data_IF_470595317764
#
_entry.id   IF_470595317764
#
_cell.length_a   1.000
_cell.length_b   1.000
_cell.length_c   1.000
_cell.angle_alpha   90.00
_cell.angle_beta   90.00
_cell.angle_gamma   90.00
#
_symmetry.space_group_name_H-M   'P 1'
#
loop_
_entity.id
_entity.type
_entity.pdbx_description
1 polymer ?
#
# COMPACT_ATOMS: atom_id res chain seq x y z
N UNK A 1 9.52 62.52 -15.99
CA UNK A 1 9.56 60.89 -15.81
C UNK A 1 9.28 60.11 -14.54
N UNK A 2 8.71 59.35 -14.20
CA UNK A 2 8.75 58.68 -13.44
C UNK A 2 7.39 58.12 -12.24
N UNK A 3 6.34 57.88 -12.72
CA UNK A 3 5.92 56.90 -12.12
C UNK A 3 5.62 55.16 -12.26
N UNK A 4 6.49 54.76 -11.66
CA UNK A 4 6.57 53.09 -11.81
C UNK A 4 5.81 52.79 -10.64
N UNK A 5 4.62 52.72 -10.30
CA UNK A 5 3.76 52.57 -9.80
C UNK A 5 3.23 51.18 -9.90
N UNK A 6 4.13 50.07 -8.92
CA UNK A 6 3.29 48.96 -8.13
C UNK A 6 2.41 48.21 -8.61
N UNK A 7 2.32 47.66 -10.23
CA UNK A 7 1.28 46.80 -10.79
C UNK A 7 1.44 45.46 -11.06
N UNK A 8 2.79 44.99 -10.76
CA UNK A 8 3.49 43.89 -11.43
C UNK A 8 3.31 42.95 -9.63
N UNK A 9 3.29 43.23 -9.29
CA UNK A 9 3.79 42.55 -7.44
C UNK A 9 2.13 41.41 -7.52
N UNK A 10 0.62 42.70 -7.85
CA UNK A 10 -0.56 41.50 -7.39
C UNK A 10 -0.37 40.41 -8.82
N UNK A 11 0.06 40.13 -9.57
CA UNK A 11 -0.11 39.03 -10.43
C UNK A 11 0.75 38.11 -10.09
N UNK A 12 1.79 38.00 -9.11
CA UNK A 12 2.64 36.55 -8.97
C UNK A 12 1.67 35.76 -8.00
N UNK A 13 0.71 37.13 -7.39
CA UNK A 13 0.46 35.88 -5.96
C UNK A 13 -1.05 35.36 -6.11
N UNK A 14 -1.68 35.70 -7.94
CA UNK A 14 -2.79 34.66 -8.04
C UNK A 14 -2.70 33.08 -8.94
N UNK A 15 -1.03 32.74 -9.13
CA UNK A 15 -0.40 31.77 -9.38
C UNK A 15 0.12 30.88 -8.13
N UNK A 16 -0.57 30.85 -6.94
CA UNK A 16 -0.50 29.71 -6.04
C UNK A 16 -1.39 28.73 -6.49
N UNK A 17 -0.59 27.89 -7.15
CA UNK A 17 -0.87 26.10 -7.78
C UNK A 17 -1.19 25.86 -6.07
N UNK A 18 -2.32 25.12 -6.62
CA UNK A 18 -3.18 24.04 -5.89
C UNK A 18 -1.93 23.21 -5.29
N UNK A 19 -1.36 23.58 -4.16
CA UNK A 19 -0.39 22.29 -3.53
C UNK A 19 -1.42 20.91 -3.29
N UNK A 20 -1.02 20.22 -4.32
CA UNK A 20 -1.76 18.82 -4.05
C UNK A 20 -0.75 18.26 -3.31
N UNK A 21 -0.93 18.11 -1.78
CA UNK A 21 -0.17 17.61 -0.81
C UNK A 21 -0.77 15.69 -1.08
N UNK A 22 -1.06 15.22 -2.25
CA UNK A 22 -1.42 14.52 -2.38
C UNK A 22 -0.80 13.30 -3.19
N UNK A 23 0.11 12.36 -2.40
CA UNK A 23 0.92 11.29 -2.79
C UNK A 23 0.68 9.97 -2.53
N UNK A 24 -0.60 9.87 -1.93
CA UNK A 24 -0.55 8.43 -1.31
C UNK A 24 -2.01 8.34 -2.25
N UNK A 25 -2.13 6.54 -2.61
CA UNK A 25 -2.95 5.74 -3.19
C UNK A 25 -2.63 4.12 -2.37
N UNK A 26 -4.64 3.83 -2.35
CA UNK A 26 -4.52 2.70 -1.58
C UNK A 26 -4.92 2.11 -2.54
N UNK A 27 -4.80 0.53 -3.00
CA UNK A 27 -5.40 -0.15 -3.41
C UNK A 27 -5.68 -1.80 -2.64
N UNK A 28 -7.25 -2.05 -2.41
CA UNK A 28 -7.58 -3.02 -1.58
C UNK A 28 -7.87 -4.35 -2.68
N UNK A 29 -7.58 -5.60 -2.56
CA UNK A 29 -7.78 -6.58 -2.87
C UNK A 29 -8.38 -7.53 -2.32
N UNK A 30 -8.98 -8.79 -2.81
CA UNK A 30 -9.95 -9.76 -2.24
C UNK A 30 -9.64 -11.00 -3.54
N UNK A 31 -9.02 -12.40 -2.92
CA UNK A 31 -9.25 -13.77 -3.64
C UNK A 31 -8.23 -14.31 -3.32
N UNK A 32 -7.42 -14.95 -3.99
CA UNK A 32 -6.52 -16.27 -3.49
C UNK A 32 -5.19 -16.26 -4.23
N UNK A 33 -4.28 -17.59 -3.40
CA UNK A 33 -2.76 -17.74 -3.75
C UNK A 33 -3.67 -19.04 -3.44
N UNK A 34 -3.35 -19.62 -5.11
CA UNK A 34 -3.70 -20.76 -5.02
C UNK A 34 -4.79 -21.46 -4.89
N UNK A 35 -5.45 -22.32 -3.81
CA UNK A 35 -6.88 -22.58 -2.97
C UNK A 35 -6.96 -21.63 -1.32
N UNK A 36 -6.43 -20.88 -1.37
CA UNK A 36 -5.91 -20.32 0.08
C UNK A 36 -6.59 -18.49 -0.32
N UNK A 37 -7.65 -18.36 -0.10
CA UNK A 37 -8.43 -17.12 -0.10
C UNK A 37 -7.30 -16.12 0.99
N UNK A 38 -7.49 -14.94 0.31
CA UNK A 38 -6.47 -13.60 0.69
C UNK A 38 -6.87 -12.54 0.81
N UNK A 39 -6.35 -11.17 1.30
CA UNK A 39 -6.95 -9.85 1.40
C UNK A 39 -5.50 -9.23 1.21
N UNK A 40 -5.55 -8.56 0.18
CA UNK A 40 -4.13 -7.59 -0.51
C UNK A 40 -4.54 -6.12 -0.10
N UNK A 41 -3.23 -5.39 0.93
CA UNK A 41 -3.53 -4.00 0.60
C UNK A 41 -2.27 -3.94 0.56
N UNK A 42 -2.51 -2.58 -0.46
CA UNK A 42 -0.73 -2.25 -1.50
C UNK A 42 -1.02 -0.60 -1.43
N UNK A 43 0.02 0.07 -1.15
CA UNK A 43 0.32 1.83 -0.51
C UNK A 43 1.20 2.13 -1.50
N UNK A 44 0.56 3.15 -2.17
CA UNK A 44 1.24 3.64 -3.30
C UNK A 44 1.94 5.01 -3.02
N UNK A 45 3.00 5.49 -2.64
CA UNK A 45 3.80 6.95 -2.17
C UNK A 45 4.79 7.12 -3.54
N UNK A 46 5.31 8.46 -3.30
CA UNK A 46 5.84 9.02 -4.61
C UNK A 46 7.05 8.40 -4.31
N UNK A 47 8.27 8.06 -3.10
CA UNK A 47 8.79 6.89 -2.89
C UNK A 47 8.81 6.91 -0.86
N UNK A 48 9.22 5.52 -0.73
CA UNK A 48 9.63 5.15 0.40
C UNK A 48 10.70 5.04 0.55
N UNK A 49 11.71 5.76 -0.01
CA UNK A 49 12.91 5.62 -0.13
C UNK A 49 13.76 4.35 -0.43
N UNK A 50 14.81 3.95 -0.76
CA UNK A 50 15.50 2.73 -1.53
C UNK A 50 15.25 2.25 -2.65
N UNK A 51 14.57 3.27 -3.71
CA UNK A 51 13.49 2.81 -4.45
C UNK A 51 12.72 1.53 -4.43
N UNK A 52 11.83 1.66 -3.39
CA UNK A 52 10.82 1.19 -2.89
C UNK A 52 9.74 2.07 -3.65
N UNK A 53 8.75 1.84 -3.75
CA UNK A 53 7.67 2.32 -4.60
C UNK A 53 6.48 1.67 -4.81
N UNK A 54 6.02 0.91 -3.47
CA UNK A 54 4.90 0.08 -3.18
C UNK A 54 5.20 -0.58 -1.74
N UNK A 55 4.32 -0.54 -0.73
CA UNK A 55 4.44 -1.06 0.65
C UNK A 55 3.27 -1.67 0.81
N UNK A 56 3.13 -2.37 1.43
CA UNK A 56 1.53 -3.32 2.29
C UNK A 56 1.29 -4.31 3.05
N UNK A 57 0.65 -4.86 2.91
CA UNK A 57 0.16 -6.33 3.66
C UNK A 57 -0.63 -7.29 3.06
N UNK A 58 -0.76 -8.26 3.38
CA UNK A 58 -1.81 -9.39 3.16
C UNK A 58 -1.92 -10.31 3.79
N UNK A 59 -2.71 -10.80 4.02
CA UNK A 59 -3.32 -11.92 5.03
C UNK A 59 -4.15 -13.03 4.62
N UNK A 60 -3.98 -14.08 4.52
CA UNK A 60 -4.90 -15.33 4.63
C UNK A 60 -6.43 -15.09 5.93
N UNK A 61 -7.35 -15.50 5.20
CA UNK A 61 -8.72 -15.58 5.75
C UNK A 61 -8.69 -16.37 6.97
N UNK A 62 -8.11 -17.50 6.58
CA UNK A 62 -8.18 -18.53 7.79
C UNK A 62 -7.21 -17.69 9.12
N UNK A 63 -6.23 -17.64 8.88
CA UNK A 63 -5.66 -17.07 10.04
C UNK A 63 -5.61 -15.37 10.47
N UNK A 64 -6.03 -14.44 9.56
CA UNK A 64 -6.41 -12.99 9.83
C UNK A 64 -5.06 -12.51 10.49
N UNK A 65 -3.60 -13.09 10.20
CA UNK A 65 -2.40 -12.50 10.27
C UNK A 65 -1.65 -11.79 9.02
N UNK A 66 -1.28 -10.47 9.29
CA UNK A 66 -0.79 -9.42 8.11
C UNK A 66 0.43 -10.12 8.32
N UNK A 67 1.11 -10.26 6.89
CA UNK A 67 2.56 -10.40 6.29
C UNK A 67 2.65 -9.33 5.59
N UNK A 68 3.69 -8.40 6.21
CA UNK A 68 4.24 -7.05 5.65
C UNK A 68 4.88 -7.44 4.51
N UNK A 69 4.23 -6.63 3.39
CA UNK A 69 5.67 -6.69 1.95
C UNK A 69 5.59 -5.31 2.00
N UNK A 70 6.74 -5.32 0.53
CA UNK A 70 7.58 -4.28 0.19
C UNK A 70 7.87 -4.25 -1.11
N UNK A 71 8.11 -3.64 -2.05
CA UNK A 71 8.98 -4.13 -3.25
C UNK A 71 8.36 -2.54 -4.48
N UNK A 72 8.42 -3.12 -5.85
CA UNK A 72 8.98 -2.25 -6.45
C UNK A 72 7.00 -2.53 -7.92
N UNK A 73 6.99 -1.39 -8.47
CA UNK A 73 6.09 -1.40 -9.62
C UNK A 73 6.38 -0.63 -10.73
N UNK A 74 6.38 -1.45 -11.97
CA UNK A 74 7.40 -0.74 -13.24
C UNK A 74 5.63 -0.94 -14.38
N UNK A 75 5.17 -0.15 -14.44
CA UNK A 75 3.73 -0.06 -15.00
C UNK A 75 2.52 -1.13 -14.56
N UNK A 76 2.13 -2.40 -14.99
CA UNK A 76 1.36 -3.01 -14.55
C UNK A 76 2.20 -4.13 -13.83
N UNK A 77 3.51 -4.02 -13.86
CA UNK A 77 4.39 -5.39 -13.25
C UNK A 77 4.23 -4.72 -11.50
N UNK A 78 4.31 -5.64 -10.94
CA UNK A 78 4.63 -5.56 -9.19
C UNK A 78 5.61 -6.50 -8.58
N UNK A 79 6.65 -6.28 -8.43
CA UNK A 79 7.19 -7.22 -7.73
C UNK A 79 7.68 -7.31 -6.08
N UNK A 80 6.79 -8.38 -4.80
CA UNK A 80 6.71 -7.77 -3.66
C UNK A 80 7.26 -9.05 -2.58
N UNK A 81 8.08 -8.40 -1.70
CA UNK A 81 8.92 -9.04 -0.81
C UNK A 81 8.12 -9.54 0.09
N UNK A 82 7.95 -10.13 1.14
CA UNK A 82 7.62 -10.75 2.41
C UNK A 82 8.81 -10.25 3.43
N UNK A 83 8.33 -9.12 3.98
CA UNK A 83 9.19 -9.38 5.80
C UNK A 83 9.44 -10.54 6.15
N UNK A 84 10.97 -11.22 6.29
CA UNK A 84 11.26 -12.28 6.78
C UNK A 84 11.05 -12.27 8.22
N UNK A 85 11.95 -10.88 8.81
CA UNK A 85 11.91 -10.66 10.06
C UNK A 85 11.87 -9.82 10.98
N UNK A 86 12.01 -8.94 12.19
CA UNK A 86 12.05 -7.98 13.28
C UNK A 86 12.77 -7.07 12.26
N UNK A 87 14.04 -7.44 12.14
CA UNK A 87 14.95 -6.74 11.69
C UNK A 87 15.19 -6.53 10.53
N UNK A 88 14.32 -6.69 9.59
CA UNK A 88 14.01 -6.42 8.33
C UNK A 88 13.05 -5.41 8.17
N UNK A 89 11.63 -5.94 9.09
CA UNK A 89 11.06 -5.08 9.51
C UNK A 89 11.21 -3.25 9.36
N UNK A 90 12.77 -3.74 10.47
CA UNK A 90 12.93 -2.40 10.81
C UNK A 90 13.57 -1.38 10.08
N UNK A 91 14.68 -2.26 9.34
CA UNK A 91 15.19 -1.59 8.19
C UNK A 91 14.55 -1.13 6.99
N UNK A 92 13.39 -1.84 6.34
CA UNK A 92 12.90 -1.62 5.77
C UNK A 92 11.69 -0.75 5.37
N UNK A 93 10.58 -1.06 6.42
CA UNK A 93 9.60 -0.09 6.69
C UNK A 93 9.72 0.73 7.62
N UNK A 94 10.81 0.48 8.78
CA UNK A 94 10.66 1.64 9.72
C UNK A 94 11.83 3.14 9.69
N UNK A 95 12.85 1.98 9.85
CA UNK A 95 14.19 3.46 9.43
C UNK A 95 13.90 3.72 7.86
N UNK A 96 13.90 3.19 6.70
CA UNK A 96 13.97 2.83 5.68
C UNK A 96 15.41 2.76 4.75
N UNK A 97 15.76 2.12 4.32
CA UNK A 97 17.17 1.62 3.65
C UNK A 97 17.68 2.90 3.16
N UNK A 98 18.93 2.90 2.67
CA UNK A 98 19.70 3.76 1.79
C UNK A 98 20.00 2.57 1.00
N UNK A 99 19.78 1.99 0.76
CA UNK A 99 20.83 0.81 -0.11
C UNK A 99 19.69 0.67 -0.90
N UNK A 100 19.50 0.83 -2.43
CA UNK A 100 18.59 0.14 -3.19
C UNK A 100 17.95 -1.01 -3.42
N UNK A 101 16.58 -1.59 -2.77
CA UNK A 101 16.42 -2.92 -2.31
C UNK A 101 16.40 -3.87 -3.84
N UNK A 102 17.01 -4.97 -3.34
CA UNK A 102 17.03 -5.86 -4.23
C UNK A 102 15.66 -6.53 -4.70
N UNK A 103 14.48 -6.30 -5.94
CA UNK A 103 13.35 -7.20 -5.96
C UNK A 103 13.74 -8.41 -6.35
N UNK A 104 14.74 -8.85 -7.29
CA UNK A 104 14.77 -10.02 -7.38
C UNK A 104 14.85 -11.62 -7.10
N UNK A 105 13.87 -12.18 -7.19
CA UNK A 105 13.15 -13.42 -6.28
C UNK A 105 12.44 -13.12 -5.38
N UNK A 106 11.56 -11.97 -5.41
CA UNK A 106 11.12 -11.87 -4.58
C UNK A 106 9.47 -12.49 -4.43
N UNK A 107 8.50 -13.35 -3.58
CA UNK A 107 7.60 -14.38 -3.91
C UNK A 107 6.55 -14.13 -4.76
N UNK A 108 6.26 -12.88 -4.62
CA UNK A 108 4.97 -12.15 -5.71
C UNK A 108 5.24 -11.71 -6.85
N UNK A 109 5.22 -12.03 -7.54
CA UNK A 109 5.31 -11.31 -9.15
C UNK A 109 3.83 -11.36 -10.21
N UNK A 110 3.55 -9.92 -9.91
CA UNK A 110 1.86 -9.48 -10.09
C UNK A 110 1.25 -8.66 -11.71
N UNK A 111 0.75 -8.63 -11.98
CA UNK A 111 0.06 -7.87 -12.76
C UNK A 111 -1.18 -6.91 -12.23
N UNK A 112 -0.94 -6.12 -12.08
CA UNK A 112 -1.89 -5.18 -11.52
C UNK A 112 -2.64 -4.41 -12.39
N UNK A 113 -4.06 -4.66 -12.23
CA UNK A 113 -4.94 -3.97 -13.79
C UNK A 113 -5.73 -2.97 -13.09
N UNK A 114 -6.72 -2.26 -13.81
CA UNK A 114 -7.91 -1.59 -13.26
C UNK A 114 -8.43 -2.30 -12.32
N UNK A 115 -9.51 -3.61 -12.94
CA UNK A 115 -10.28 -4.05 -11.99
C UNK A 115 -9.73 -5.15 -11.04
N UNK A 116 -7.95 -5.33 -11.04
CA UNK A 116 -7.63 -6.34 -10.35
C UNK A 116 -5.87 -6.56 -10.25
N UNK A 117 -5.77 -7.98 -9.87
CA UNK A 117 -4.33 -8.36 -9.82
C UNK A 117 -4.66 -9.77 -10.47
N UNK A 118 -3.22 -10.55 -11.22
CA UNK A 118 -3.15 -11.73 -11.55
C UNK A 118 -1.54 -11.74 -11.33
N UNK A 119 -1.20 -13.16 -10.95
CA UNK A 119 0.16 -13.45 -11.37
C UNK A 119 0.48 -14.20 -10.60
N UNK A 120 1.45 -14.50 -10.11
CA UNK A 120 1.92 -15.79 -8.63
C UNK A 120 2.69 -15.43 -7.65
N UNK A 121 3.02 -16.57 -6.40
CA UNK A 121 3.41 -16.58 -5.41
C UNK A 121 3.98 -17.64 -5.67
N UNK A 122 5.41 -17.05 -5.28
CA UNK A 122 6.25 -18.71 -5.22
C UNK A 122 7.31 -18.33 -3.76
N UNK A 123 7.11 -19.60 -3.31
CA UNK A 123 7.98 -20.13 -2.21
C UNK A 123 8.45 -21.16 -1.98
N UNK A 124 10.32 -21.39 -2.61
CA UNK A 124 11.48 -22.07 -3.24
C UNK A 124 11.00 -22.05 -4.58
N UNK A 125 10.66 -23.48 -4.35
CA UNK A 125 10.71 -24.54 -6.18
C UNK A 125 8.88 -24.18 -6.37
N UNK A 126 7.94 -23.86 -5.16
CA UNK A 126 6.70 -23.92 -5.29
C UNK A 126 6.12 -22.96 -5.94
N UNK A 127 5.07 -22.75 -6.55
CA UNK A 127 4.54 -21.79 -7.33
C UNK A 127 2.57 -21.63 -7.52
N UNK A 128 2.42 -20.67 -6.85
CA UNK A 128 0.76 -20.99 -6.85
C UNK A 128 0.29 -19.78 -7.77
N UNK A 129 -1.10 -19.62 -8.30
CA UNK A 129 -1.43 -18.85 -9.23
C UNK A 129 -1.63 -17.86 -7.77
N UNK A 130 -1.98 -16.65 -7.92
CA UNK A 130 -2.65 -15.64 -7.93
C UNK A 130 -3.75 -14.55 -8.64
N UNK A 131 -4.96 -14.64 -8.40
CA UNK A 131 -6.09 -13.89 -8.86
C UNK A 131 -6.93 -13.09 -7.68
N UNK A 132 -6.53 -11.84 -7.79
CA UNK A 132 -7.07 -10.71 -6.75
C UNK A 132 -7.66 -10.01 -7.95
N UNK A 133 -9.43 -10.14 -7.05
CA UNK A 133 -10.08 -8.50 -7.59
C UNK A 133 -9.99 -7.63 -6.63
N UNK A 134 -9.91 -6.43 -7.27
CA UNK A 134 -9.52 -4.74 -6.65
C UNK A 134 -11.33 -4.35 -5.64
N UNK A 135 -11.21 -4.32 -4.70
CA UNK A 135 -12.60 -4.01 -3.60
C UNK A 135 -12.17 -2.85 -3.32
N UNK A 136 -11.77 -2.45 -3.27
CA UNK A 136 -11.71 -0.84 -2.54
C UNK A 136 -10.27 -0.17 -3.14
N UNK A 137 -10.50 1.48 -3.34
CA UNK A 137 -9.35 2.20 -3.64
C UNK A 137 -9.30 3.38 -2.85
N UNK A 138 -8.25 4.04 -2.64
CA UNK A 138 -8.10 5.39 -2.17
C UNK A 138 -7.20 6.19 -3.02
N UNK A 139 -7.58 7.18 -3.62
CA UNK A 139 -6.67 8.17 -4.63
C UNK A 139 -6.61 9.47 -3.73
N UNK A 140 -5.67 9.92 -3.16
CA UNK A 140 -5.22 11.35 -2.40
C UNK A 140 -4.75 11.99 -3.13
N UNK A 141 -4.48 12.02 -4.70
CA UNK A 141 -3.57 12.31 -5.90
C UNK A 141 -4.41 13.74 -5.90
N UNK A 142 -4.77 14.55 -5.25
CA UNK A 142 -5.50 15.87 -5.35
C UNK A 142 -6.76 15.87 -4.36
N UNK A 143 -7.81 15.85 -4.87
CA UNK A 143 -9.33 15.48 -4.05
C UNK A 143 -9.39 14.05 -3.88
N UNK A 144 -9.55 13.64 -2.35
CA UNK A 144 -9.60 12.36 -2.11
C UNK A 144 -10.97 11.90 -2.47
N UNK A 145 -10.46 10.31 -3.54
CA UNK A 145 -11.42 9.83 -4.24
C UNK A 145 -11.40 8.37 -3.06
N UNK A 146 -12.30 8.09 -2.69
CA UNK A 146 -12.60 6.41 -2.32
C UNK A 146 -13.51 5.76 -2.99
N UNK A 147 -13.53 4.57 -3.13
CA UNK A 147 -14.44 3.25 -3.93
C UNK A 147 -14.14 2.10 -3.17
N UNK A 148 -15.24 1.61 -2.86
CA UNK A 148 -15.59 0.80 -1.58
C UNK A 148 -15.28 1.11 -0.31
N UNK A 149 -14.93 0.04 0.65
CA UNK A 149 -14.11 0.16 2.32
C UNK A 149 -13.02 -0.16 2.22
N UNK A 150 -12.47 1.15 2.33
CA UNK A 150 -10.55 1.12 2.25
C UNK A 150 -10.29 0.88 3.48
N UNK A 151 -9.85 -0.68 3.99
CA UNK A 151 -9.03 -0.96 5.08
C UNK A 151 -7.36 -0.95 4.23
N UNK A 152 -6.73 -0.71 5.67
CA UNK A 152 -5.37 -0.47 5.47
C UNK A 152 -5.33 -1.24 7.30
N UNK A 153 -4.65 -2.33 6.66
CA UNK A 153 -4.39 -3.42 7.89
C UNK A 153 -2.79 -2.71 8.62
N UNK A 154 -2.44 -2.40 10.14
CA UNK A 154 -1.20 -2.23 10.20
C UNK A 154 -0.46 -3.38 10.61
N UNK A 155 0.91 -2.99 10.50
CA UNK A 155 2.12 -4.19 10.21
C UNK A 155 1.74 -4.65 11.94
N UNK A 156 1.71 -3.66 12.77
CA UNK A 156 1.31 -3.94 14.03
C UNK A 156 0.77 -4.64 14.81
N UNK A 157 0.92 -5.89 14.96
CA UNK A 157 -0.38 -6.58 15.80
C UNK A 157 0.11 -7.45 16.99
N UNK A 158 -1.22 -7.99 17.15
CA UNK A 158 -0.59 -9.10 19.11
C UNK A 158 -0.94 -10.25 18.50
N UNK A 159 -0.56 -10.93 19.38
CA UNK A 159 -0.76 -12.78 19.51
C UNK A 159 -2.23 -13.10 18.90
N UNK A 160 -2.99 -12.19 19.17
CA UNK A 160 -3.96 -13.27 19.18
C UNK A 160 -5.48 -11.86 18.08
N UNK A 161 -4.97 -10.46 17.75
CA UNK A 161 -5.52 -9.39 17.01
C UNK A 161 -4.64 -8.76 16.05
N UNK A 162 -5.12 -8.67 14.84
CA UNK A 162 -5.36 -7.67 13.74
C UNK A 162 -5.49 -6.72 14.01
N UNK A 163 -5.19 -5.66 13.59
CA UNK A 163 -5.86 -4.00 13.58
C UNK A 163 -5.77 -3.58 12.35
N UNK A 164 -6.80 -2.53 11.59
CA UNK A 164 -6.48 -2.36 10.44
C UNK A 164 -7.59 -1.40 10.56
N UNK A 165 -6.82 0.44 9.92
CA UNK A 165 -7.66 1.65 10.32
C UNK A 165 -8.58 1.57 8.44
N UNK A 166 -10.09 2.32 9.01
CA UNK A 166 -10.81 2.29 8.00
C UNK A 166 -10.93 4.06 7.82
N UNK A 167 -10.77 3.91 6.40
CA UNK A 167 -10.66 4.88 5.56
C UNK A 167 -11.95 5.88 5.02
N UNK A 168 -12.55 6.80 4.89
CA UNK A 168 -13.32 7.81 4.72
C UNK A 168 -12.83 9.12 4.14
N UNK A 169 -13.93 9.17 3.31
CA UNK A 169 -13.62 10.95 2.96
C UNK A 169 -14.04 11.62 3.64
N UNK A 170 -13.11 12.44 4.31
CA UNK A 170 -13.55 14.37 5.07
C UNK A 170 -13.34 14.87 4.29
N UNK A 171 -14.24 15.74 3.63
CA UNK A 171 -13.69 16.87 2.54
C UNK A 171 -12.87 16.76 1.23
N UNK A 172 -11.87 17.47 1.67
CA UNK A 172 -10.70 17.16 0.62
C UNK A 172 -9.97 16.08 0.51
N UNK A 173 -9.78 15.56 1.88
CA UNK A 173 -9.03 14.76 2.45
C UNK A 173 -9.22 13.26 2.50
N UNK A 174 -8.93 12.40 2.82
CA UNK A 174 -9.11 10.67 3.74
C UNK A 174 -8.96 11.17 4.71
N UNK A 175 -9.96 10.62 5.77
CA UNK A 175 -8.81 10.12 7.12
C UNK A 175 -9.59 8.70 7.64
N UNK A 176 -8.73 8.34 8.48
CA UNK A 176 -9.00 7.05 9.45
C UNK A 176 -10.73 7.25 10.23
N UNK A 177 -11.55 6.79 10.17
CA UNK A 177 -13.14 6.80 11.03
C UNK A 177 -12.82 5.95 11.73
N UNK A 178 -12.82 4.74 11.67
CA UNK A 178 -12.84 3.60 12.70
C UNK A 178 -11.30 2.91 12.59
N UNK A 179 -10.74 1.80 13.67
CA UNK A 179 -9.92 1.12 14.06
C UNK A 179 -10.46 0.05 14.09
N UNK A 180 -10.36 -1.02 12.91
CA UNK A 180 -11.01 -2.09 13.44
C UNK A 180 -10.08 -3.49 13.96
N UNK A 181 -10.57 -3.84 14.72
CA UNK A 181 -9.96 -4.79 15.51
C UNK A 181 -10.63 -6.10 15.47
N UNK A 182 -9.28 -7.35 14.25
CA UNK A 182 -9.95 -8.67 14.45
C UNK A 182 -9.53 -10.03 14.95
N UNK A 183 -9.81 -10.94 15.45
CA UNK A 183 -9.19 -11.75 15.91
C UNK A 183 -8.67 -12.38 15.13
N UNK A 184 -7.39 -13.43 15.65
CA UNK A 184 -6.53 -14.59 14.72
C UNK A 184 -6.96 -15.80 15.24
N UNK A 185 -7.55 -16.60 14.14
CA UNK A 185 -7.69 -17.69 14.64
C UNK A 185 -6.59 -18.53 14.45
N UNK A 186 -6.24 -19.74 15.54
CA UNK A 186 -5.16 -20.25 15.90
C UNK A 186 -3.91 -20.57 14.90
N UNK A 187 -2.99 -20.97 15.02
CA UNK A 187 -1.54 -20.91 14.21
C UNK A 187 -2.38 -22.08 13.89
N UNK A 188 -1.63 -22.10 12.31
CA UNK A 188 -0.92 -23.53 11.53
C UNK A 188 0.25 -22.27 11.04
N UNK A 189 1.66 -22.47 11.88
CA UNK A 189 2.73 -22.30 11.69
C UNK A 189 3.37 -22.97 10.55
N UNK A 190 3.00 -22.64 9.13
CA UNK A 190 3.77 -23.32 8.18
C UNK A 190 4.96 -22.44 7.84
N UNK A 191 6.19 -22.74 9.07
CA UNK A 191 7.60 -22.39 8.91
C UNK A 191 8.09 -22.88 7.62
#
# INVERSE_FOLDING_TARGET
MGRLSISAICFVLLLTGKAAAGWYQVDNYEGSIGPNPVHLSLQRYDSFGSGITVEGSYFYDAEQSPIAVYGKISGTSVSLCEIADDKEFDQVLVMGSKTPVDTTGCPFSLNVGERGATGTWSKGPDKFPVTLKKVASLDNNGKAKIDGTVEIPFWAQTATHRFAGVYEKAGFLACMTKLQVSTKRGRRLFR
#
